data_IF_965881748486
#
_entry.id   IF_965881748486
#
_cell.length_a   1.000
_cell.length_b   1.000
_cell.length_c   1.000
_cell.angle_alpha   90.00
_cell.angle_beta   90.00
_cell.angle_gamma   90.00
#
_symmetry.space_group_name_H-M   'P 1'
#
loop_
_entity.id
_entity.type
_entity.pdbx_description
1 polymer ?
#
# COMPACT_ATOMS: atom_id res chain seq x y z
N UNK A 1 -10.92 -84.61 9.11
CA UNK A 1 -9.30 -85.66 8.31
C UNK A 1 -9.20 -84.19 7.45
N UNK A 2 -7.74 -84.45 7.43
CA UNK A 2 -6.44 -83.06 6.78
C UNK A 2 -6.20 -83.35 5.32
N UNK A 3 -6.63 -82.13 4.67
CA UNK A 3 -4.63 -81.72 3.68
C UNK A 3 -5.25 -80.81 3.49
N UNK A 4 -4.31 -79.91 3.92
CA UNK A 4 -2.52 -79.39 2.83
C UNK A 4 -3.04 -79.43 1.91
N UNK A 5 -2.48 -78.26 0.78
CA UNK A 5 -1.20 -77.19 0.69
C UNK A 5 -1.61 -76.27 -0.51
N UNK A 6 -1.15 -74.95 0.15
CA UNK A 6 0.27 -73.92 -0.46
C UNK A 6 1.17 -74.26 -1.63
N UNK A 7 1.59 -73.38 -2.02
CA UNK A 7 2.40 -72.70 -2.97
C UNK A 7 2.47 -73.56 -4.60
N UNK A 8 2.81 -72.01 -5.49
CA UNK A 8 3.14 -70.95 -5.22
C UNK A 8 3.42 -70.36 -6.88
N UNK A 9 4.07 -69.73 -6.89
CA UNK A 9 4.94 -68.76 -8.03
C UNK A 9 4.86 -68.29 -9.74
N UNK A 10 5.22 -67.10 -9.70
CA UNK A 10 5.85 -66.59 -11.25
C UNK A 10 4.68 -65.87 -12.05
N UNK A 11 4.37 -64.42 -11.38
CA UNK A 11 4.42 -63.43 -13.04
C UNK A 11 4.96 -63.97 -14.21
N UNK A 12 4.87 -63.36 -15.25
CA UNK A 12 5.19 -62.61 -16.53
C UNK A 12 4.75 -61.17 -16.95
N UNK A 13 5.74 -60.13 -16.47
CA UNK A 13 5.18 -58.80 -17.16
C UNK A 13 4.61 -59.21 -18.72
N UNK A 14 3.40 -58.20 -19.07
CA UNK A 14 3.37 -57.74 -20.25
C UNK A 14 2.89 -56.15 -20.11
N UNK A 15 3.48 -54.53 -20.69
CA UNK A 15 3.00 -53.63 -20.23
C UNK A 15 2.00 -53.46 -21.93
N UNK A 16 1.19 -52.24 -21.12
CA UNK A 16 0.38 -51.47 -21.83
C UNK A 16 -0.80 -51.55 -23.12
N UNK A 17 -1.79 -51.32 -23.47
CA UNK A 17 -2.29 -50.06 -22.43
C UNK A 17 -3.69 -50.25 -23.32
N UNK A 18 -4.89 -48.92 -22.30
CA UNK A 18 -6.25 -49.12 -23.05
C UNK A 18 -6.43 -48.11 -22.19
N UNK A 19 -6.53 -46.46 -22.76
CA UNK A 19 -7.82 -45.08 -23.10
C UNK A 19 -8.94 -44.93 -22.55
N UNK A 20 -8.53 -43.87 -21.98
CA UNK A 20 -9.23 -42.45 -21.34
C UNK A 20 -10.78 -42.58 -22.57
N UNK A 21 -11.93 -42.75 -21.61
CA UNK A 21 -12.91 -42.08 -22.31
C UNK A 21 -13.61 -41.18 -20.80
N UNK A 22 -13.68 -39.97 -20.77
CA UNK A 22 -14.28 -38.90 -22.14
C UNK A 22 -15.92 -38.62 -21.49
N UNK A 23 -15.87 -37.21 -20.81
CA UNK A 23 -16.95 -36.27 -20.54
C UNK A 23 -16.88 -35.35 -19.98
N UNK A 24 -15.79 -34.20 -20.79
CA UNK A 24 -16.63 -32.88 -21.60
C UNK A 24 -17.94 -32.45 -20.29
N UNK A 25 -16.81 -30.90 -19.84
CA UNK A 25 -17.94 -29.96 -19.87
C UNK A 25 -16.87 -28.48 -19.91
N UNK A 26 -17.28 -28.04 -21.19
CA UNK A 26 -16.87 -27.26 -22.09
C UNK A 26 -16.84 -26.26 -21.22
N UNK A 27 -15.50 -25.27 -21.11
CA UNK A 27 -15.64 -23.74 -21.11
C UNK A 27 -15.09 -23.32 -21.88
N UNK A 28 -15.72 -22.66 -22.78
CA UNK A 28 -15.08 -21.69 -24.10
C UNK A 28 -14.66 -20.51 -23.57
N UNK A 29 -13.37 -20.64 -23.89
CA UNK A 29 -12.76 -19.27 -25.07
C UNK A 29 -12.91 -17.98 -24.17
N UNK A 30 -12.03 -16.70 -24.27
CA UNK A 30 -10.99 -16.54 -24.45
C UNK A 30 -9.53 -16.09 -24.48
N UNK A 31 -8.99 -16.99 -25.41
CA UNK A 31 -7.42 -16.14 -25.66
C UNK A 31 -7.63 -15.43 -26.56
N UNK A 32 -6.91 -14.27 -25.99
CA UNK A 32 -6.50 -12.95 -26.92
C UNK A 32 -5.08 -13.61 -27.79
N UNK A 33 -5.09 -13.58 -29.19
CA UNK A 33 -4.22 -13.39 -29.51
C UNK A 33 -3.55 -12.45 -29.65
N UNK A 34 -2.23 -12.21 -28.85
CA UNK A 34 -1.44 -10.96 -29.03
C UNK A 34 0.12 -11.41 -29.17
N UNK A 35 0.40 -11.36 -29.90
CA UNK A 35 1.75 -12.18 -30.38
C UNK A 35 2.77 -12.12 -29.18
N UNK A 36 3.69 -12.63 -29.25
CA UNK A 36 5.08 -12.75 -28.73
C UNK A 36 5.71 -11.61 -28.51
N UNK A 37 5.38 -11.34 -26.72
CA UNK A 37 6.86 -10.62 -26.66
C UNK A 37 7.69 -11.36 -25.56
N UNK A 38 8.34 -12.44 -25.11
CA UNK A 38 9.02 -12.69 -23.91
C UNK A 38 9.98 -11.75 -23.61
N UNK A 39 9.14 -10.23 -23.72
CA UNK A 39 10.49 -9.67 -23.00
C UNK A 39 9.95 -9.95 -21.19
N UNK A 40 10.95 -10.16 -19.99
CA UNK A 40 10.59 -10.28 -18.79
C UNK A 40 9.56 -9.62 -18.39
N UNK A 41 8.48 -10.18 -17.87
CA UNK A 41 7.34 -9.20 -17.23
C UNK A 41 8.62 -8.67 -15.76
N UNK A 42 9.20 -7.54 -16.13
CA UNK A 42 10.24 -6.73 -15.28
C UNK A 42 9.40 -5.30 -14.61
N UNK A 43 7.82 -6.11 -14.21
CA UNK A 43 6.88 -4.75 -13.86
C UNK A 43 6.67 -5.09 -12.70
N UNK A 44 6.21 -4.00 -11.75
CA UNK A 44 5.21 -4.35 -10.51
C UNK A 44 4.81 -5.94 -10.62
N UNK A 45 4.73 -6.59 -9.49
CA UNK A 45 3.43 -7.61 -9.51
C UNK A 45 2.38 -7.16 -8.56
N UNK A 46 1.66 -6.98 -9.38
CA UNK A 46 0.43 -6.06 -9.06
C UNK A 46 -1.58 -6.89 -9.03
N UNK A 47 -1.70 -7.78 -7.93
CA UNK A 47 -2.75 -8.14 -7.78
C UNK A 47 -3.64 -7.18 -6.89
N UNK A 48 -5.00 -7.00 -7.72
CA UNK A 48 -5.93 -6.61 -6.95
C UNK A 48 -6.83 -7.58 -7.05
N UNK A 49 -8.02 -6.91 -5.94
CA UNK A 49 -9.59 -7.82 -5.97
C UNK A 49 -10.69 -6.73 -5.69
N UNK A 50 -11.74 -7.37 -6.01
CA UNK A 50 -13.03 -6.68 -5.34
C UNK A 50 -13.03 -6.11 -3.88
N UNK A 51 -13.93 -5.01 -3.91
CA UNK A 51 -14.20 -4.80 -2.28
C UNK A 51 -14.05 -5.91 -1.22
N UNK A 52 -13.31 -5.88 -0.28
CA UNK A 52 -13.77 -7.34 0.52
C UNK A 52 -14.72 -6.82 2.02
N UNK A 53 -15.85 -7.26 2.45
CA UNK A 53 -16.75 -6.70 3.71
C UNK A 53 -15.60 -6.24 4.43
N UNK A 54 -15.76 -5.14 4.93
CA UNK A 54 -15.26 -4.48 6.19
C UNK A 54 -15.03 -5.05 7.35
N UNK A 55 -14.02 -5.76 8.56
CA UNK A 55 -14.04 -6.14 9.81
C UNK A 55 -13.90 -5.21 11.15
N UNK A 56 -14.35 -5.45 11.97
CA UNK A 56 -14.20 -4.35 13.05
C UNK A 56 -12.62 -4.74 13.63
N UNK A 57 -11.18 -4.35 13.74
CA UNK A 57 -10.69 -4.14 13.65
C UNK A 57 -10.42 -4.68 15.27
N UNK A 58 -10.11 -5.65 15.43
CA UNK A 58 -9.70 -6.07 16.96
C UNK A 58 -9.14 -5.47 18.12
N UNK A 59 -9.55 -5.07 19.06
CA UNK A 59 -9.23 -4.26 20.17
C UNK A 59 -7.93 -4.87 20.85
N UNK A 60 -8.07 -6.09 21.26
CA UNK A 60 -7.11 -6.96 22.27
C UNK A 60 -7.42 -8.38 21.56
N UNK A 61 -6.33 -8.99 21.92
CA UNK A 61 -5.76 -10.83 21.61
C UNK A 61 -6.17 -11.46 22.76
N UNK A 62 -6.89 -12.74 22.15
CA UNK A 62 -6.53 -13.69 23.56
C UNK A 62 -5.81 -14.90 23.04
N UNK A 63 -6.49 -14.79 21.57
CA UNK A 63 -5.58 -16.24 21.01
C UNK A 63 -5.58 -16.51 19.45
N UNK A 64 -4.73 -16.90 18.64
CA UNK A 64 -4.64 -17.08 17.30
C UNK A 64 -5.21 -17.42 16.18
N UNK A 65 -6.01 -16.53 15.50
CA UNK A 65 -7.18 -17.25 14.51
C UNK A 65 -6.11 -17.80 13.56
N UNK A 66 -5.41 -17.32 12.95
CA UNK A 66 -4.88 -17.92 11.66
C UNK A 66 -2.89 -17.55 11.70
N UNK A 67 -2.34 -17.82 10.59
CA UNK A 67 -0.90 -18.26 10.60
C UNK A 67 -0.51 -18.27 9.46
N UNK A 68 0.77 -17.06 8.59
CA UNK A 68 0.23 -16.46 7.41
C UNK A 68 2.04 -16.69 7.16
N UNK A 69 2.69 -17.42 6.02
CA UNK A 69 4.14 -17.40 5.80
C UNK A 69 4.48 -15.89 4.76
N UNK A 70 5.36 -15.55 4.60
CA UNK A 70 5.91 -14.57 3.70
C UNK A 70 6.65 -15.18 2.12
N UNK A 71 6.15 -14.54 1.92
CA UNK A 71 6.69 -15.57 0.10
C UNK A 71 8.20 -15.49 0.36
N UNK A 72 8.67 -16.73 -0.51
CA UNK A 72 10.03 -16.92 -0.02
C UNK A 72 11.33 -15.80 -0.57
N UNK A 73 11.96 -15.52 0.37
CA UNK A 73 13.14 -14.55 0.17
C UNK A 73 12.76 -13.03 0.70
N UNK A 74 11.19 -13.04 0.79
CA UNK A 74 10.62 -12.30 1.63
C UNK A 74 11.30 -10.89 2.87
N UNK A 75 11.50 -10.38 3.62
CA UNK A 75 11.34 -10.12 4.81
C UNK A 75 10.04 -8.89 5.34
N UNK A 76 10.00 -9.15 6.58
CA UNK A 76 8.44 -8.51 6.89
C UNK A 76 8.78 -7.96 7.60
N UNK A 77 8.36 -6.53 7.66
CA UNK A 77 8.79 -5.31 8.64
C UNK A 77 8.36 -4.35 9.53
N UNK A 78 6.30 -4.86 9.36
CA UNK A 78 5.42 -4.24 9.53
C UNK A 78 3.80 -4.69 9.15
N UNK A 79 2.66 -4.37 9.96
CA UNK A 79 1.99 -5.16 9.97
C UNK A 79 0.90 -3.83 10.08
N UNK A 80 0.05 -3.58 9.09
CA UNK A 80 -0.77 -2.52 9.36
C UNK A 80 -2.24 -2.64 9.29
N UNK A 81 -3.40 -1.66 10.04
CA UNK A 81 -4.65 -2.37 10.02
C UNK A 81 -5.31 -1.58 8.26
N UNK A 82 -6.25 -2.38 8.04
CA UNK A 82 -7.22 -2.16 6.70
C UNK A 82 -8.25 -2.56 7.07
N UNK A 83 -9.17 -2.02 6.09
CA UNK A 83 -10.84 -2.30 6.52
C UNK A 83 -11.65 -3.65 6.60
N UNK A 84 -10.45 -4.23 5.23
CA UNK A 84 -10.47 -6.01 5.35
C UNK A 84 -10.13 -6.92 6.03
N UNK A 85 -8.80 -6.05 7.25
CA UNK A 85 -7.85 -6.75 7.88
C UNK A 85 -6.88 -6.68 8.07
N UNK A 86 -5.83 -6.34 7.38
CA UNK A 86 -3.97 -6.74 7.71
C UNK A 86 -3.40 -6.45 6.55
N UNK A 87 -2.50 -5.28 6.15
CA UNK A 87 -1.89 -4.96 4.75
C UNK A 87 -0.36 -5.23 5.97
N UNK A 88 0.62 -6.95 5.07
CA UNK A 88 1.61 -7.06 5.89
C UNK A 88 2.91 -6.02 4.57
N UNK A 89 3.47 -4.99 5.82
CA UNK A 89 4.68 -4.54 4.91
C UNK A 89 5.79 -5.73 4.56
N UNK A 90 6.54 -5.27 3.75
CA UNK A 90 7.52 -6.33 3.05
C UNK A 90 8.57 -5.36 2.70
N UNK A 91 9.98 -5.80 2.02
CA UNK A 91 11.19 -5.28 1.93
C UNK A 91 10.85 -4.58 0.23
N UNK A 92 9.93 -5.40 -0.53
CA UNK A 92 9.95 -5.12 -1.67
C UNK A 92 8.19 -4.56 -2.04
N UNK A 93 7.48 -4.69 -1.21
CA UNK A 93 6.46 -3.77 -1.13
C UNK A 93 5.17 -4.55 -0.18
N UNK A 94 3.88 -4.61 -0.69
CA UNK A 94 3.29 -4.98 0.36
C UNK A 94 1.85 -6.15 0.16
N UNK A 95 1.32 -7.23 1.03
CA UNK A 95 0.05 -8.23 0.63
C UNK A 95 -1.02 -7.85 1.88
N UNK A 96 -1.44 -7.54 0.96
CA UNK A 96 -3.25 -7.89 1.96
C UNK A 96 -3.45 -9.21 2.35
N UNK A 97 -3.81 -9.45 4.19
CA UNK A 97 -4.60 -10.21 4.15
C UNK A 97 -5.62 -10.00 4.61
N UNK A 98 -6.73 -11.15 4.74
CA UNK A 98 -8.22 -11.37 5.13
C UNK A 98 -7.84 -11.14 6.88
N UNK A 99 -8.64 -10.57 7.68
CA UNK A 99 -8.76 -10.59 9.23
C UNK A 99 -9.19 -11.62 9.41
N UNK A 100 -10.30 -12.35 8.75
CA UNK A 100 -10.94 -13.66 9.44
C UNK A 100 -10.03 -14.56 9.28
N UNK A 101 -9.64 -14.83 8.01
CA UNK A 101 -9.08 -16.49 7.21
C UNK A 101 -7.43 -16.44 7.52
N UNK A 102 -6.56 -15.03 7.29
CA UNK A 102 -5.50 -14.95 6.52
C UNK A 102 -5.13 -14.94 5.76
N UNK A 103 -5.97 -15.14 4.45
CA UNK A 103 -5.65 -15.27 3.28
C UNK A 103 -5.07 -14.29 2.50
N UNK A 104 -4.20 -14.11 1.69
CA UNK A 104 -3.94 -13.12 0.93
C UNK A 104 -4.91 -12.79 -0.13
N UNK A 105 -5.22 -11.53 -0.33
CA UNK A 105 -6.65 -10.69 -1.45
C UNK A 105 -5.73 -9.96 -1.99
N UNK A 106 -4.92 -9.37 -1.71
CA UNK A 106 -4.23 -8.82 -3.22
C UNK A 106 -3.14 -7.92 -2.88
N UNK A 107 -2.05 -7.45 -3.39
CA UNK A 107 -0.58 -7.35 -3.27
C UNK A 107 0.12 -6.53 -4.44
N UNK A 108 1.15 -5.84 -4.03
CA UNK A 108 1.61 -5.51 -4.48
C UNK A 108 3.37 -5.17 -4.46
N UNK A 109 4.22 -5.51 -5.34
CA UNK A 109 5.54 -6.15 -4.98
C UNK A 109 6.45 -5.42 -5.89
N UNK A 110 7.43 -5.17 -5.79
CA UNK A 110 8.42 -4.42 -6.77
C UNK A 110 10.23 -5.11 -6.50
N UNK A 111 10.16 -6.29 -6.91
CA UNK A 111 11.77 -6.89 -6.87
C UNK A 111 12.69 -6.10 -7.70
N UNK A 112 12.42 -5.16 -7.95
CA UNK A 112 13.47 -4.77 -8.47
C UNK A 112 13.97 -3.08 -7.63
N UNK A 113 12.76 -3.08 -6.24
CA UNK A 113 13.51 -1.60 -6.06
C UNK A 113 12.67 -1.95 -4.50
N UNK A 114 14.17 -1.65 -3.51
CA UNK A 114 13.66 -1.80 -2.07
C UNK A 114 12.46 -0.27 -1.91
N UNK A 115 11.27 -0.79 -1.18
CA UNK A 115 10.41 -0.29 -0.23
C UNK A 115 11.06 0.33 1.14
N UNK A 116 11.06 2.00 1.16
CA UNK A 116 11.93 2.88 1.89
C UNK A 116 10.31 3.00 2.96
N UNK A 117 9.37 3.20 2.75
CA UNK A 117 8.61 3.52 3.41
C UNK A 117 6.82 3.30 3.10
N UNK A 118 5.89 3.01 4.56
CA UNK A 118 4.54 2.76 3.99
C UNK A 118 3.96 3.27 5.17
N UNK A 119 2.69 3.84 4.88
CA UNK A 119 1.96 4.80 5.82
C UNK A 119 0.65 4.46 5.44
N UNK A 120 -0.45 4.10 6.33
CA UNK A 120 -1.84 3.83 6.32
C UNK A 120 -2.82 5.49 7.02
N UNK A 121 -3.32 5.65 5.80
CA UNK A 121 -4.33 7.22 6.31
C UNK A 121 -5.10 7.09 7.31
N UNK A 122 -5.37 7.99 8.49
CA UNK A 122 -5.98 7.56 9.53
C UNK A 122 -7.40 6.64 9.82
N UNK A 123 -7.96 7.34 8.26
CA UNK A 123 -9.04 6.17 8.23
C UNK A 123 -9.28 5.18 7.49
N UNK A 124 -7.99 4.34 7.43
CA UNK A 124 -7.23 3.56 6.84
C UNK A 124 -7.96 2.54 5.20
N UNK A 125 -8.20 3.95 4.66
CA UNK A 125 -8.46 4.31 3.39
C UNK A 125 -7.66 3.70 2.00
N UNK A 126 -6.27 4.79 2.51
CA UNK A 126 -5.37 4.50 1.41
C UNK A 126 -4.29 3.94 2.04
N UNK A 127 -2.96 3.56 1.77
CA UNK A 127 -2.09 3.25 1.68
C UNK A 127 -0.92 3.72 0.77
N UNK A 128 0.21 4.80 1.56
CA UNK A 128 1.01 4.98 0.76
C UNK A 128 2.66 3.96 0.54
N UNK A 129 2.70 4.00 -0.40
CA UNK A 129 4.32 3.14 -0.22
C UNK A 129 5.22 4.10 -1.06
N UNK A 130 6.33 4.25 -0.34
CA UNK A 130 7.55 4.97 -1.14
C UNK A 130 8.38 3.83 -1.02
N UNK A 131 9.22 3.91 -2.53
CA UNK A 131 10.11 2.93 -3.50
C UNK A 131 11.34 3.94 -3.29
N UNK A 132 12.92 3.29 -2.97
CA UNK A 132 14.00 3.89 -3.44
C UNK A 132 14.29 4.12 -5.31
N UNK A 133 14.05 5.12 -5.78
CA UNK A 133 15.23 5.34 -6.43
C UNK A 133 16.04 5.31 -6.88
N UNK A 134 16.88 4.33 -7.72
CA UNK A 134 18.48 4.15 -8.43
C UNK A 134 18.80 5.44 -8.72
N UNK A 135 19.29 6.14 -8.19
CA UNK A 135 20.84 7.16 -8.07
C UNK A 135 21.51 7.37 -9.57
N UNK A 136 21.06 7.72 -10.59
CA UNK A 136 21.94 7.64 -11.51
C UNK A 136 23.75 8.03 -11.04
N UNK A 137 24.67 7.41 -11.06
CA UNK A 137 26.14 7.96 -11.09
C UNK A 137 26.75 9.12 -11.47
N UNK A 138 26.27 9.41 -12.48
CA UNK A 138 26.37 11.22 -12.76
C UNK A 138 25.46 12.25 -11.93
N UNK A 139 24.49 11.89 -11.34
CA UNK A 139 23.47 12.90 -10.51
C UNK A 139 24.40 13.51 -9.52
N UNK A 140 24.55 14.82 -9.24
CA UNK A 140 25.33 15.85 -8.35
C UNK A 140 24.97 15.16 -6.61
N UNK A 141 26.08 14.68 -5.65
CA UNK A 141 25.52 14.30 -4.68
C UNK A 141 24.51 15.15 -3.73
N UNK A 142 24.39 16.38 -4.34
CA UNK A 142 23.78 17.76 -3.72
C UNK A 142 22.35 17.92 -4.52
N UNK A 143 21.80 17.31 -5.07
CA UNK A 143 20.36 16.83 -5.69
C UNK A 143 19.56 15.48 -4.88
N UNK A 144 18.68 15.98 -4.49
CA UNK A 144 17.60 15.24 -3.67
C UNK A 144 18.04 13.66 -3.68
N UNK A 145 17.72 13.02 -3.15
CA UNK A 145 17.44 11.25 -3.41
C UNK A 145 15.88 11.40 -4.22
N UNK A 146 15.47 10.57 -4.94
CA UNK A 146 13.98 10.75 -5.61
C UNK A 146 13.60 9.58 -5.18
N UNK A 147 12.10 9.45 -4.90
CA UNK A 147 11.37 7.93 -4.60
C UNK A 147 10.08 8.76 -5.54
N UNK A 148 10.07 6.73 -5.59
CA UNK A 148 8.72 6.60 -6.46
C UNK A 148 7.08 6.37 -5.69
N UNK A 149 6.52 7.37 -5.12
CA UNK A 149 5.30 7.27 -4.22
C UNK A 149 4.16 6.42 -4.59
N UNK A 150 3.49 5.91 -4.22
CA UNK A 150 2.32 4.95 -4.76
C UNK A 150 0.98 5.08 -3.36
N UNK A 151 0.22 4.95 -4.26
CA UNK A 151 -0.73 5.71 -3.46
C UNK A 151 -1.96 4.36 -3.75
N UNK A 152 -1.96 3.62 -2.96
CA UNK A 152 -3.29 2.20 -2.81
C UNK A 152 -4.39 2.72 -2.14
N UNK A 153 -5.51 2.14 -3.18
CA UNK A 153 -7.14 2.13 -1.75
C UNK A 153 -6.81 0.34 -1.32
N UNK A 154 -6.70 1.07 0.01
CA UNK A 154 -6.45 -0.87 0.89
C UNK A 154 -7.77 -1.61 0.88
N UNK A 155 -9.09 -1.55 0.03
CA UNK A 155 -10.07 -2.15 -0.08
C UNK A 155 -10.02 -3.14 -1.52
N UNK A 156 -9.15 -3.08 -2.42
CA UNK A 156 -8.98 -3.62 -3.97
C UNK A 156 -7.55 -3.65 -4.09
N UNK A 157 -6.73 -3.10 -3.70
CA UNK A 157 -5.14 -2.63 -3.64
C UNK A 157 -4.95 -1.85 -5.17
N UNK A 158 -6.16 -1.09 -5.95
CA UNK A 158 -5.66 -0.36 -6.82
C UNK A 158 -5.31 0.40 -6.64
N UNK A 159 -4.12 1.09 -7.28
CA UNK A 159 -3.32 2.66 -7.18
C UNK A 159 -4.35 3.52 -7.61
N UNK A 160 -4.44 4.31 -7.19
CA UNK A 160 -5.06 5.78 -6.89
C UNK A 160 -4.13 7.09 -7.32
N UNK A 161 -3.17 6.98 -7.12
CA UNK A 161 -1.78 7.87 -7.14
C UNK A 161 -0.88 6.93 -7.14
N UNK A 162 0.07 7.71 -8.19
CA UNK A 162 1.92 7.45 -8.60
C UNK A 162 2.21 9.03 -8.54
N UNK A 163 3.62 8.96 -8.13
CA UNK A 163 4.23 10.08 -8.30
C UNK A 163 5.54 9.95 -8.32
N UNK A 164 6.43 10.85 -8.73
CA UNK A 164 7.35 10.70 -8.10
C UNK A 164 7.46 12.31 -6.69
N UNK A 165 8.63 11.58 -5.69
CA UNK A 165 8.91 12.91 -4.85
C UNK A 165 10.03 12.54 -4.89
N UNK A 166 10.78 13.79 -3.69
CA UNK A 166 12.34 14.13 -3.33
C UNK A 166 12.48 13.76 -2.02
N UNK A 167 13.00 13.06 -1.83
CA UNK A 167 13.39 12.59 -0.49
C UNK A 167 13.45 14.24 0.52
N UNK A 168 12.61 14.22 1.69
CA UNK A 168 12.62 15.71 2.07
C UNK A 168 14.30 15.84 2.49
N UNK A 169 14.96 16.22 2.33
CA UNK A 169 16.26 16.32 3.29
C UNK A 169 16.10 16.86 4.35
N UNK A 170 16.91 15.43 5.09
CA UNK A 170 16.97 16.28 6.85
C UNK A 170 18.27 17.73 6.39
N UNK A 171 17.66 18.56 6.65
CA UNK A 171 18.92 19.55 7.36
C UNK A 171 19.67 19.29 8.45
N UNK A 172 20.50 18.12 8.48
CA UNK A 172 21.52 18.12 9.35
C UNK A 172 20.82 18.22 10.35
N UNK A 173 20.08 17.72 10.97
CA UNK A 173 19.14 16.32 11.82
C UNK A 173 19.70 15.16 11.71
N UNK A 174 20.90 14.94 12.18
CA UNK A 174 21.31 13.63 11.90
C UNK A 174 20.24 12.82 12.84
N UNK A 175 19.52 12.10 12.32
CA UNK A 175 18.83 10.98 12.78
C UNK A 175 19.30 10.07 13.77
N UNK A 176 19.78 11.02 14.75
CA UNK A 176 20.36 10.00 16.11
C UNK A 176 19.14 8.51 16.08
N UNK A 177 19.21 8.01 15.59
CA UNK A 177 17.50 6.74 15.91
C UNK A 177 17.95 6.95 17.14
N UNK A 178 16.28 7.24 17.54
CA UNK A 178 15.89 7.53 18.88
C UNK A 178 15.73 5.73 19.06
N UNK A 179 16.61 5.04 19.94
CA UNK A 179 16.82 3.96 20.13
C UNK A 179 15.30 3.37 20.81
N UNK A 180 14.55 2.86 19.78
CA UNK A 180 13.40 2.15 20.32
C UNK A 180 13.75 1.18 21.47
N UNK A 181 12.90 0.70 22.96
CA UNK A 181 13.22 -0.36 23.55
C UNK A 181 14.50 -1.68 22.69
N UNK A 182 14.78 -1.80 23.62
CA UNK A 182 16.01 -3.20 22.95
C UNK A 182 16.80 -2.57 21.59
N UNK A 183 16.99 -1.25 21.46
CA UNK A 183 17.98 -1.04 20.59
C UNK A 183 17.37 -0.67 19.20
N UNK A 184 16.18 -1.26 18.83
CA UNK A 184 15.41 -0.57 17.35
C UNK A 184 15.75 0.55 17.02
N UNK A 185 16.46 0.79 15.37
CA UNK A 185 17.01 2.13 15.49
C UNK A 185 15.98 2.25 14.53
N UNK A 186 14.76 2.96 14.40
CA UNK A 186 13.62 3.55 13.49
C UNK A 186 14.52 4.71 12.18
N UNK A 187 14.69 4.28 11.31
CA UNK A 187 15.03 4.75 10.02
C UNK A 187 13.67 4.63 9.33
N UNK A 188 13.79 6.38 9.78
CA UNK A 188 12.61 7.00 9.31
C UNK A 188 13.41 7.54 7.67
N UNK A 189 13.13 7.14 6.44
CA UNK A 189 13.08 7.43 5.44
C UNK A 189 12.57 8.89 5.40
N UNK A 190 13.46 10.23 4.54
CA UNK A 190 13.10 11.18 4.08
C UNK A 190 11.43 11.00 3.72
N UNK A 191 10.97 10.20 3.26
CA UNK A 191 9.95 10.36 2.29
C UNK A 191 9.14 10.90 3.10
N UNK A 192 8.18 12.03 3.26
CA UNK A 192 7.29 12.81 3.50
C UNK A 192 6.00 12.07 3.76
N UNK A 193 6.07 10.56 3.81
CA UNK A 193 4.31 10.25 4.22
C UNK A 193 4.54 9.13 5.61
N UNK A 194 5.55 9.44 6.51
CA UNK A 194 5.43 9.39 7.60
C UNK A 194 4.20 10.34 8.53
N UNK A 195 4.16 11.31 7.88
CA UNK A 195 2.75 12.10 8.27
C UNK A 195 2.18 12.15 7.57
N UNK A 196 0.65 11.40 7.33
CA UNK A 196 0.03 11.67 6.53
C UNK A 196 -1.16 11.79 6.87
N UNK A 197 -2.60 12.67 6.54
CA UNK A 197 -3.89 12.92 6.60
C UNK A 197 -4.88 12.09 5.86
N UNK A 198 -5.96 12.19 5.72
CA UNK A 198 -6.31 11.48 4.83
C UNK A 198 -6.08 11.76 3.47
N UNK A 199 -6.08 12.67 3.03
CA UNK A 199 -5.83 13.44 1.79
C UNK A 199 -4.62 14.08 1.41
N UNK A 200 -3.41 14.55 2.49
CA UNK A 200 -2.41 14.75 1.92
C UNK A 200 -1.20 13.93 2.79
N UNK A 201 0.11 14.17 2.49
CA UNK A 201 1.20 14.12 3.00
C UNK A 201 1.80 15.34 3.73
N UNK A 202 2.40 15.37 4.75
CA UNK A 202 2.86 16.48 5.40
C UNK A 202 4.29 16.53 5.25
N UNK A 203 5.02 17.03 4.56
CA UNK A 203 6.49 17.43 4.69
C UNK A 203 7.00 18.64 5.87
N UNK A 204 8.23 18.41 6.34
CA UNK A 204 8.77 19.10 7.35
C UNK A 204 10.00 19.93 6.71
N UNK A 205 9.69 21.19 6.42
CA UNK A 205 10.66 22.08 5.45
C UNK A 205 11.53 22.78 6.65
N UNK A 206 12.71 23.35 6.52
CA UNK A 206 13.50 24.25 7.43
C UNK A 206 12.96 25.26 7.87
N UNK A 207 11.52 25.71 7.17
CA UNK A 207 11.00 27.03 7.74
C UNK A 207 9.36 26.73 8.13
N UNK A 208 8.79 25.58 8.06
CA UNK A 208 7.56 25.36 8.11
C UNK A 208 7.06 23.77 7.80
N UNK A 209 6.07 23.45 7.77
CA UNK A 209 5.29 22.67 7.03
C UNK A 209 4.57 22.96 5.92
N UNK A 210 4.68 22.08 4.52
CA UNK A 210 4.21 21.68 3.42
C UNK A 210 3.22 20.81 3.54
N UNK A 211 2.06 20.35 3.17
CA UNK A 211 0.66 19.74 2.80
C UNK A 211 0.99 19.75 1.32
N UNK A 212 1.05 18.34 0.50
CA UNK A 212 0.79 17.76 -0.59
C UNK A 212 0.02 16.88 -0.67
N UNK A 213 -0.98 16.95 -1.45
CA UNK A 213 -2.31 16.32 -1.94
C UNK A 213 -1.58 14.48 -2.18
N UNK A 214 -1.79 13.22 -1.08
CA UNK A 214 -1.38 12.22 -1.34
C UNK A 214 -1.23 11.84 -3.21
N UNK A 215 -2.18 12.08 -3.81
CA UNK A 215 -2.41 11.21 -4.72
C UNK A 215 -2.50 11.74 -6.22
N UNK A 216 -2.35 13.45 -6.11
CA UNK A 216 -2.21 14.34 -7.03
C UNK A 216 -0.65 15.18 -6.84
N UNK A 217 0.50 14.75 -5.69
CA UNK A 217 1.41 15.73 -5.69
C UNK A 217 1.10 17.29 -5.63
N UNK A 218 -0.04 18.09 -5.70
CA UNK A 218 -0.27 19.45 -5.27
C UNK A 218 0.05 19.97 -4.22
N UNK A 219 0.60 20.90 -4.00
CA UNK A 219 0.32 22.19 -2.70
C UNK A 219 -0.75 21.88 -2.16
N UNK A 220 -0.96 21.69 -1.29
CA UNK A 220 -2.50 21.95 -0.72
C UNK A 220 -2.65 23.20 0.57
N UNK A 221 -1.32 23.24 1.26
CA UNK A 221 -1.26 24.45 1.87
C UNK A 221 -0.29 24.59 2.63
N UNK A 222 0.89 25.67 3.22
CA UNK A 222 1.91 25.80 3.28
C UNK A 222 1.54 26.38 4.77
N UNK A 223 2.48 26.21 6.23
CA UNK A 223 2.82 26.86 7.15
C UNK A 223 4.14 27.13 7.47
N UNK A 224 4.48 28.87 6.85
CA UNK A 224 5.82 29.16 7.06
C UNK A 224 5.44 30.10 8.78
N UNK A 225 6.43 29.91 9.55
CA UNK A 225 6.98 30.97 10.41
C UNK A 225 7.35 32.16 9.68
N UNK A 226 6.37 33.31 9.64
CA UNK A 226 6.80 34.22 8.98
C UNK A 226 7.44 35.33 10.48
N UNK A 227 9.03 35.27 10.61
CA UNK A 227 9.32 36.16 11.51
C UNK A 227 8.76 37.51 11.53
N UNK A 228 8.89 38.32 12.83
CA UNK A 228 8.10 39.12 12.79
C UNK A 228 8.35 40.23 12.12
N UNK A 229 8.00 40.52 10.90
CA UNK A 229 8.42 41.77 9.77
C UNK A 229 7.82 41.41 8.49
N UNK A 230 7.56 40.11 8.32
CA UNK A 230 7.36 40.08 6.51
C UNK A 230 5.37 40.01 6.56
N UNK A 231 5.23 40.91 5.57
CA UNK A 231 3.93 40.78 5.20
C UNK A 231 2.62 39.28 4.75
N UNK A 232 2.45 38.77 5.73
CA UNK A 232 1.62 37.61 5.42
C UNK A 232 0.86 37.81 4.44
N UNK A 233 1.18 37.17 3.21
CA UNK A 233 0.23 36.74 1.84
C UNK A 233 -0.37 35.42 2.49
N UNK A 234 -1.30 35.79 3.27
CA UNK A 234 -2.10 34.28 3.58
C UNK A 234 -3.10 34.35 2.11
N UNK A 235 -2.88 33.55 1.21
CA UNK A 235 -4.02 33.10 0.13
C UNK A 235 -4.91 32.17 0.26
N UNK A 236 -5.61 32.71 1.55
CA UNK A 236 -6.93 31.79 1.71
C UNK A 236 -7.79 31.54 0.57
N UNK A 237 -8.20 31.14 -0.23
CA UNK A 237 -9.46 30.68 -0.99
C UNK A 237 -10.65 30.14 0.38
N UNK A 238 -11.81 31.29 0.13
CA UNK A 238 -12.14 30.77 0.72
C UNK A 238 -13.32 29.92 -0.28
N UNK A 239 -14.84 28.96 0.15
CA UNK A 239 -15.40 29.43 -0.81
C UNK A 239 -16.59 29.86 0.46
N UNK A 240 -16.77 30.48 -1.32
CA UNK A 240 -18.30 31.59 -1.28
C UNK A 240 -19.20 31.06 -0.54
N UNK A 241 -19.93 31.38 0.88
CA UNK A 241 -21.07 31.17 1.31
C UNK A 241 -21.91 32.23 0.91
N UNK A 242 -22.82 31.92 0.12
CA UNK A 242 -24.30 32.78 -0.21
C UNK A 242 -25.42 32.90 1.07
N UNK A 243 -25.24 33.87 2.07
CA UNK A 243 -26.07 34.35 2.74
C UNK A 243 -27.28 34.69 1.51
N UNK A 244 -28.65 34.00 2.41
CA UNK A 244 -29.84 34.95 2.18
C UNK A 244 -30.06 35.78 2.74
N UNK A 245 -30.86 36.51 1.89
CA UNK A 245 -31.38 38.00 1.99
C UNK A 245 -32.86 37.82 2.83
N UNK A 246 -33.05 38.14 3.99
CA UNK A 246 -33.92 38.40 4.74
C UNK A 246 -34.13 39.76 4.51
N UNK A 247 -35.61 39.86 3.83
CA UNK A 247 -36.19 41.07 3.77
C UNK A 247 -37.08 41.14 4.87
N UNK A 248 -37.20 42.15 5.69
CA UNK A 248 -37.81 43.01 6.62
C UNK A 248 -39.40 43.04 6.37
N UNK A 249 -40.27 42.89 7.12
CA UNK A 249 -41.64 43.20 6.98
C UNK A 249 -41.55 44.24 7.73
N UNK A 250 -42.34 45.74 7.63
CA UNK A 250 -42.43 46.87 8.47
C UNK A 250 -43.65 46.87 8.87
N UNK A 251 -43.89 47.02 10.67
CA UNK A 251 -44.50 47.18 11.26
C UNK A 251 -45.66 48.31 10.59
N UNK A 252 -47.19 47.64 11.05
CA UNK A 252 -47.86 48.66 10.93
C UNK A 252 -48.54 48.98 12.65
N UNK A 253 -48.96 50.45 13.05
CA UNK A 253 -48.92 51.02 14.10
C UNK A 253 -50.25 50.85 14.77
N UNK A 254 -50.73 50.66 15.81
CA UNK A 254 -52.09 50.60 16.83
C UNK A 254 -52.41 52.29 17.03
N UNK A 255 -53.55 52.22 16.43
CA UNK A 255 -54.75 52.65 17.19
C UNK A 255 -56.05 52.82 16.28
#
# INVERSE_FOLDING_TARGET
MSKTQSNGDASPSRRRPWLIVGASGAALSMIAAGGLVWWKAQGPEHLTTEPLSEHAIAQTASDTAWEWDPPEGAEVFTVRPIPSGVAVQLDDGVVALDGVTGEPTWRYRRADASLSAASTTPDTRLLALAFEKEQQEEQDRSDPALEDLLVLDTSTGEIVGQQEIGEARPHRIVNSPVPGPRGATQHLPASGIHQVTNDARIELGARGFVAYSLTEDSELWENGTAFPGSPRTMRSRTPTQARPRSRGTPLSPAD
#
